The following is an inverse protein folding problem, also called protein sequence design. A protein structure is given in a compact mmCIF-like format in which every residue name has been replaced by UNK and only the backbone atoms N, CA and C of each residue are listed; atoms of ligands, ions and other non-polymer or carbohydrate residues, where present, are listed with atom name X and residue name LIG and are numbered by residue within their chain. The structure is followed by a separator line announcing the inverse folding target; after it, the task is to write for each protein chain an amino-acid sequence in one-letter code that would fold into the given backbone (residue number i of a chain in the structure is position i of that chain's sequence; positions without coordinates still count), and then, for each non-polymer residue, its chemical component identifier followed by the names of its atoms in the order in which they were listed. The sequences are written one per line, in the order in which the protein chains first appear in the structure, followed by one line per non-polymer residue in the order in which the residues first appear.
data_IF_328332236633
#
_entry.id   IF_328332236633
#
_cell.length_a   1.000
_cell.length_b   1.000
_cell.length_c   1.000
_cell.angle_alpha   90.00
_cell.angle_beta   90.00
_cell.angle_gamma   90.00
#
_symmetry.space_group_name_H-M   'P 1'
#
loop_
_entity.id
_entity.type
_entity.pdbx_description
1 polymer ?
#
# COMPACT_ATOMS: atom_id res chain seq x y z
N UNK A 1 -13.44 2.40 16.09
CA UNK A 1 -13.15 4.14 16.50
C UNK A 1 -13.13 3.64 18.05
N UNK A 2 -13.86 2.43 18.48
CA UNK A 2 -13.77 1.86 19.78
C UNK A 2 -12.95 1.24 19.98
N UNK A 3 -11.88 0.54 19.31
CA UNK A 3 -10.47 0.00 19.57
C UNK A 3 -9.05 0.98 19.89
N UNK A 4 -9.43 2.04 19.03
CA UNK A 4 -8.51 2.96 19.32
C UNK A 4 -8.51 3.70 20.73
N UNK A 5 -9.94 3.86 20.95
CA UNK A 5 -10.84 4.93 22.15
C UNK A 5 -9.75 3.75 23.56
N UNK A 6 -10.27 2.27 23.36
CA UNK A 6 -9.78 1.28 24.52
C UNK A 6 -7.93 1.11 25.06
N UNK A 7 -7.18 1.41 23.40
CA UNK A 7 -6.25 1.85 23.43
C UNK A 7 -5.52 2.98 24.08
N UNK A 8 -5.86 4.00 24.15
CA UNK A 8 -6.35 5.68 24.81
C UNK A 8 -6.39 5.44 26.15
N UNK A 9 -7.64 4.77 26.27
CA UNK A 9 -7.95 4.44 28.01
C UNK A 9 -6.87 3.72 28.59
N UNK A 10 -6.22 3.12 28.03
CA UNK A 10 -5.12 2.19 28.79
C UNK A 10 -3.80 2.59 28.72
N UNK A 11 -3.60 3.82 28.11
CA UNK A 11 -2.21 4.94 28.10
C UNK A 11 -1.52 5.04 27.05
N UNK A 12 -2.08 4.52 25.49
CA UNK A 12 -1.12 4.17 24.44
C UNK A 12 -1.63 5.76 23.61
N UNK A 13 0.04 6.39 23.19
CA UNK A 13 0.14 7.57 23.19
C UNK A 13 -0.28 8.16 21.20
N UNK A 14 -0.69 9.25 20.78
CA UNK A 14 -1.23 9.43 20.26
C UNK A 14 -0.16 8.85 18.81
N UNK A 15 0.98 8.83 19.39
CA UNK A 15 2.42 8.43 18.61
C UNK A 15 2.51 7.34 18.15
N UNK A 16 1.79 6.55 18.87
CA UNK A 16 2.14 4.90 18.82
C UNK A 16 1.05 4.57 17.98
N UNK A 17 0.04 5.02 18.45
CA UNK A 17 -1.07 4.79 17.32
C UNK A 17 -1.28 5.12 15.37
N UNK A 18 -0.59 5.96 15.84
CA UNK A 18 -0.09 7.21 14.43
C UNK A 18 1.15 6.13 13.91
N UNK A 19 1.75 5.25 14.78
CA UNK A 19 2.55 4.65 14.04
C UNK A 19 2.41 3.12 13.67
N UNK A 20 1.20 2.22 14.02
CA UNK A 20 0.37 1.17 14.38
C UNK A 20 -0.24 1.45 12.64
N UNK A 21 -1.03 2.92 12.48
CA UNK A 21 -1.76 2.94 11.29
C UNK A 21 -0.97 3.42 10.01
N UNK A 22 0.45 3.47 10.11
CA UNK A 22 0.97 4.38 9.16
C UNK A 22 1.66 2.87 8.87
N UNK A 23 2.63 2.22 9.51
CA UNK A 23 3.22 0.69 9.22
C UNK A 23 2.04 0.03 8.42
N UNK A 24 0.69 -0.22 8.95
CA UNK A 24 -0.30 -1.04 8.45
C UNK A 24 -0.64 -0.47 7.08
N UNK A 25 -0.59 0.72 6.69
CA UNK A 25 -0.92 1.59 5.26
C UNK A 25 0.09 1.46 3.98
N UNK A 26 1.47 1.28 4.91
CA UNK A 26 2.37 0.78 4.85
C UNK A 26 2.86 -0.56 3.24
N UNK A 27 2.36 -1.40 4.88
CA UNK A 27 2.50 -2.61 4.52
C UNK A 27 1.38 -3.43 3.41
N UNK A 28 -0.01 -2.51 3.24
CA UNK A 28 -0.62 -2.46 1.94
C UNK A 28 -0.34 -2.04 0.83
N UNK A 29 0.43 -1.18 0.92
CA UNK A 29 1.11 -0.73 -0.29
C UNK A 29 2.03 -1.39 -0.60
N UNK A 30 2.97 -2.45 0.35
CA UNK A 30 3.51 -3.08 -0.14
C UNK A 30 2.66 -4.21 -0.54
N UNK A 31 1.96 -4.58 -0.70
CA UNK A 31 1.19 -5.93 -0.90
C UNK A 31 0.98 -5.25 -2.36
N UNK A 32 0.32 -4.76 -2.01
CA UNK A 32 -0.69 -3.77 -3.96
C UNK A 32 0.65 -3.82 -4.44
N UNK A 33 1.72 -3.13 -4.35
CA UNK A 33 3.13 -2.77 -5.10
C UNK A 33 3.50 -4.49 -5.94
N UNK A 34 4.16 -5.57 -4.88
CA UNK A 34 4.21 -6.62 -5.48
C UNK A 34 3.12 -7.32 -5.72
N UNK A 35 1.92 -7.27 -5.84
CA UNK A 35 0.38 -7.37 -6.91
C UNK A 35 0.34 -6.60 -8.38
N UNK A 36 0.55 -5.50 -8.33
CA UNK A 36 0.35 -4.89 -9.38
C UNK A 36 1.78 -5.32 -10.10
N UNK A 37 3.43 -5.20 -9.83
CA UNK A 37 4.30 -5.91 -10.53
C UNK A 37 4.15 -7.32 -10.87
N UNK A 38 3.41 -8.08 -10.51
CA UNK A 38 2.99 -9.66 -11.22
C UNK A 38 1.92 -9.36 -12.15
N UNK A 39 1.06 -8.51 -11.97
CA UNK A 39 0.10 -8.32 -12.86
C UNK A 39 0.62 -7.62 -13.89
N UNK A 40 1.67 -6.88 -13.89
CA UNK A 40 2.51 -5.93 -15.23
C UNK A 40 2.90 -6.89 -15.80
N UNK A 41 3.73 -7.93 -15.33
CA UNK A 41 4.84 -8.91 -15.68
C UNK A 41 3.71 -10.17 -16.50
N UNK A 42 2.58 -10.24 -15.93
CA UNK A 42 1.75 -11.59 -16.79
C UNK A 42 1.16 -10.80 -17.85
N UNK A 43 0.77 -9.64 -17.55
CA UNK A 43 0.16 -8.52 -18.99
C UNK A 43 1.09 -8.50 -20.08
N UNK A 44 2.47 -8.26 -19.54
CA UNK A 44 3.48 -7.94 -20.48
C UNK A 44 3.89 -9.57 -21.09
N UNK A 45 3.68 -10.53 -20.48
CA UNK A 45 4.07 -12.13 -21.13
C UNK A 45 2.87 -12.35 -22.06
N UNK A 46 1.29 -11.70 -21.80
CA UNK A 46 0.04 -12.00 -22.82
C UNK A 46 0.15 -11.12 -24.14
N UNK A 47 0.48 -10.09 -23.88
CA UNK A 47 0.89 -9.29 -25.07
C UNK A 47 1.94 -9.71 -25.44
N UNK A 48 2.75 -10.54 -25.54
CA UNK A 48 4.24 -10.98 -25.99
C UNK A 48 3.90 -12.12 -26.67
N UNK A 49 2.82 -12.83 -26.01
CA UNK A 49 2.45 -14.19 -26.52
C UNK A 49 1.55 -13.90 -27.91
N UNK A 50 0.61 -13.04 -27.59
CA UNK A 50 -0.25 -12.65 -29.06
C UNK A 50 0.49 -11.45 -30.03
N UNK A 51 1.24 -10.61 -29.60
CA UNK A 51 2.10 -10.15 -30.72
C UNK A 51 3.09 -10.89 -31.86
N UNK A 52 3.62 -12.31 -30.83
CA UNK A 52 4.35 -12.63 -31.78
C UNK A 52 3.88 -14.00 -33.07
N UNK A 53 2.72 -14.13 -32.11
CA UNK A 53 1.93 -15.68 -32.99
C UNK A 53 1.06 -15.03 -34.10
N UNK A 54 0.40 -13.44 -33.75
CA UNK A 54 -0.70 -12.79 -34.76
C UNK A 54 0.35 -11.72 -35.78
N UNK A 55 1.21 -11.20 -35.38
CA UNK A 55 1.83 -10.23 -36.02
C UNK A 55 3.19 -9.62 -36.53
N UNK A 56 3.99 -10.97 -36.05
CA UNK A 56 5.48 -11.15 -36.16
C UNK A 56 6.46 -10.09 -36.22
N UNK A 57 5.89 -9.46 -35.26
CA UNK A 57 6.47 -8.46 -34.59
C UNK A 57 7.85 -8.49 -33.45
N UNK A 58 8.90 -8.98 -33.81
CA UNK A 58 9.58 -9.21 -33.02
C UNK A 58 10.92 -8.56 -32.02
N UNK A 59 10.12 -7.32 -32.25
CA UNK A 59 11.08 -6.39 -31.08
C UNK A 59 10.27 -5.84 -29.98
N UNK A 60 9.78 -6.24 -29.18
CA UNK A 60 9.02 -6.15 -28.35
C UNK A 60 9.66 -6.66 -27.20
N UNK A 61 10.86 -6.99 -27.68
CA UNK A 61 11.80 -7.95 -25.96
C UNK A 61 11.67 -6.83 -24.94
N UNK A 62 10.55 -6.67 -24.28
CA UNK A 62 10.34 -6.08 -23.06
C UNK A 62 11.06 -6.59 -21.73
N UNK A 63 12.56 -5.97 -22.11
CA UNK A 63 13.36 -5.71 -21.06
C UNK A 63 13.07 -4.99 -20.25
N UNK A 64 12.21 -6.13 -19.18
CA UNK A 64 11.82 -5.06 -17.59
C UNK A 64 13.37 -4.98 -16.61
N UNK A 65 13.76 -3.87 -16.69
CA UNK A 65 14.79 -3.87 -16.12
C UNK A 65 14.88 -4.20 -14.64
N UNK A 66 15.21 -4.71 -13.93
CA UNK A 66 15.23 -5.29 -11.96
C UNK A 66 15.25 -3.90 -11.60
N UNK A 67 15.86 -2.64 -11.97
CA UNK A 67 15.65 -1.54 -10.93
C UNK A 67 13.99 -0.72 -10.96
N UNK A 68 13.57 -0.95 -12.02
CA UNK A 68 11.92 -0.84 -11.99
C UNK A 68 11.06 -1.11 -10.93
N UNK A 69 11.36 -2.56 -10.90
CA UNK A 69 10.64 -3.79 -10.22
C UNK A 69 10.94 -2.94 -8.80
N UNK A 70 12.16 -2.95 -7.99
CA UNK A 70 11.95 -2.15 -7.17
C UNK A 70 11.93 -0.39 -6.40
N UNK A 71 11.74 0.23 -7.79
CA UNK A 71 11.51 1.50 -7.78
C UNK A 71 9.89 1.24 -7.56
N UNK A 72 8.98 0.89 -8.52
CA UNK A 72 7.20 0.51 -8.34
C UNK A 72 7.01 -0.39 -6.77
N UNK A 73 7.74 -1.13 -6.31
CA UNK A 73 7.34 -1.39 -4.92
C UNK A 73 7.69 -0.45 -3.67
N UNK A 74 9.01 0.25 -4.13
CA UNK A 74 9.33 0.99 -3.31
C UNK A 74 8.37 2.79 -3.44
N UNK A 75 7.99 2.77 -4.77
CA UNK A 75 6.81 3.93 -4.75
C UNK A 75 5.35 3.42 -4.10
N UNK A 76 4.98 2.49 -4.49
CA UNK A 76 3.64 1.95 -4.08
C UNK A 76 3.88 2.08 -2.10
N UNK A 77 4.64 1.17 -1.73
CA UNK A 77 5.05 1.83 -0.19
C UNK A 77 5.08 3.43 -0.04
N UNK A 78 6.01 4.55 -0.53
CA UNK A 78 5.76 5.40 -0.12
C UNK A 78 4.05 6.25 -0.60
N UNK A 79 3.69 5.59 -1.34
CA UNK A 79 2.19 5.96 -1.64
C UNK A 79 1.43 5.65 -0.24
N UNK A 80 1.34 4.11 -0.14
CA UNK A 80 0.58 3.48 1.02
C UNK A 80 0.99 4.61 2.24
N UNK A 81 2.08 4.35 2.53
CA UNK A 81 2.71 4.77 3.73
C UNK A 81 2.11 6.64 3.91
N UNK A 82 2.18 7.46 2.64
CA UNK A 82 1.87 8.76 2.64
C UNK A 82 0.14 8.58 2.52
N UNK A 83 -0.46 8.07 1.94
CA UNK A 83 -1.88 7.67 1.99
C UNK A 83 -2.55 7.46 3.01
N UNK A 84 -1.93 6.69 4.06
CA UNK A 84 -2.05 6.47 5.73
C UNK A 84 -1.83 7.58 6.37
N UNK A 85 -1.01 8.20 6.05
CA UNK A 85 -0.21 9.43 6.99
C UNK A 85 -1.79 9.97 7.60
N UNK A 86 -2.30 10.90 6.82
CA UNK A 86 -3.54 11.65 6.94
C UNK A 86 -4.80 11.03 7.80
N UNK A 87 -5.15 9.68 7.50
CA UNK A 87 -6.08 8.90 8.43
C UNK A 87 -5.65 8.77 9.23
N UNK A 88 -4.46 8.05 9.42
CA UNK A 88 -3.58 7.81 11.08
C UNK A 88 -3.63 9.29 12.10
N UNK A 89 -3.29 10.21 11.32
CA UNK A 89 -3.29 11.69 12.32
C UNK A 89 -4.73 11.69 12.83
N UNK A 90 -5.70 11.89 11.98
CA UNK A 90 -7.02 11.78 12.27
C UNK A 90 -7.27 11.08 13.46
N UNK A 91 -6.91 9.63 13.64
CA UNK A 91 -7.51 8.47 14.17
C UNK A 91 -6.97 8.51 15.72
N UNK A 92 -5.12 9.15 15.40
CA UNK A 92 -4.26 9.40 16.91
C UNK A 92 -5.32 11.19 17.54
N UNK A 93 -5.90 11.05 17.05
CA UNK A 93 -6.20 12.57 17.38
C UNK A 93 -8.37 12.65 18.20
N UNK A 94 -8.55 11.08 18.01
CA UNK A 94 -10.09 11.06 18.66
C UNK A 94 -9.67 10.63 20.35
N UNK A 95 -10.71 11.37 21.06
CA UNK A 95 -11.25 11.70 22.61
C UNK A 95 -11.13 10.49 23.36
N UNK A 96 -10.87 9.67 23.96
CA UNK A 96 -11.05 8.21 24.08
C UNK A 96 -12.47 8.93 24.92
N UNK A 97 -13.08 9.79 25.84
CA UNK A 97 -14.41 10.17 26.45
C UNK A 97 -15.24 10.43 25.09
N UNK A 98 -15.00 10.43 23.62
CA UNK A 98 -16.36 10.26 22.82
C UNK A 98 -16.32 9.01 22.58
N UNK A 99 -15.14 8.34 22.12
CA UNK A 99 -14.98 6.84 21.55
C UNK A 99 -16.16 5.69 22.43
N UNK A 100 -16.25 6.27 24.36
CA UNK A 100 -16.63 5.45 24.77
C UNK A 100 -18.35 5.88 24.85
N UNK A 101 -18.08 7.05 25.08
CA UNK A 101 -20.10 7.32 25.06
C UNK A 101 -21.01 7.39 23.83
N UNK A 102 -20.85 6.85 22.83
CA UNK A 102 -21.28 6.48 21.81
C UNK A 102 -21.08 5.16 21.56
N UNK A 103 -22.20 4.37 21.52
CA UNK A 103 -22.33 2.85 21.51
C UNK A 103 -22.41 3.00 19.77
#
# INVERSE_FOLDING_TARGET
TKDIGTMKAIGAKNKDILAIFVIESGLFGLIGGILGVLLGIGLVKIIDFVAINYINISILRSAIPIWLIFACISFAFLIGSISGFLPSLQASKLKPSESLRYE
#
